data_IF_621196374418
#
_entry.id   IF_621196374418
#
_cell.length_a   1.000
_cell.length_b   1.000
_cell.length_c   1.000
_cell.angle_alpha   90.00
_cell.angle_beta   90.00
_cell.angle_gamma   90.00
#
_symmetry.space_group_name_H-M   'P 1'
#
loop_
_entity.id
_entity.type
_entity.pdbx_description
1 polymer ?
#
# COMPACT_ATOMS: atom_id res chain seq x y z
N UNK A 1 6.35 4.01 27.48
CA UNK A 1 5.35 4.03 27.86
C UNK A 1 4.23 5.05 26.83
N UNK A 2 3.19 4.85 27.06
CA UNK A 2 1.91 5.81 26.31
C UNK A 2 1.72 7.01 26.63
N UNK A 3 1.79 8.08 26.17
CA UNK A 3 1.01 9.22 26.05
C UNK A 3 0.02 9.60 25.19
N UNK A 4 -0.86 10.34 25.19
CA UNK A 4 -1.78 11.29 24.61
C UNK A 4 -1.55 12.58 23.81
N UNK A 5 -1.35 12.70 22.78
CA UNK A 5 -1.81 13.82 21.90
C UNK A 5 -2.89 14.38 21.21
N UNK A 6 -3.08 15.63 21.55
CA UNK A 6 -4.10 16.19 21.27
C UNK A 6 -4.00 17.41 19.74
N UNK A 7 -4.65 17.44 19.54
CA UNK A 7 -4.67 18.68 18.20
C UNK A 7 -4.01 20.11 19.06
N UNK A 8 -2.98 20.79 18.46
CA UNK A 8 -2.48 22.04 19.13
C UNK A 8 -3.85 23.56 18.70
N UNK A 9 -4.64 23.44 17.94
CA UNK A 9 -5.98 24.14 17.83
C UNK A 9 -6.68 23.39 17.16
N UNK A 10 -8.06 23.28 18.29
CA UNK A 10 -9.04 22.47 18.03
C UNK A 10 -9.53 22.87 17.00
N UNK A 11 -10.23 21.91 16.32
CA UNK A 11 -10.82 22.08 15.19
C UNK A 11 -12.62 22.03 15.13
N UNK A 12 -13.13 21.47 16.52
CA UNK A 12 -14.38 21.52 16.81
C UNK A 12 -15.06 19.75 16.86
N UNK A 13 -15.69 19.36 17.81
CA UNK A 13 -16.32 18.12 17.52
C UNK A 13 -17.77 18.41 16.52
N UNK A 14 -18.01 17.26 16.33
CA UNK A 14 -19.66 16.45 16.10
C UNK A 14 -20.01 16.80 14.37
N UNK A 15 -18.57 17.61 13.42
CA UNK A 15 -18.64 17.26 12.04
C UNK A 15 -18.71 15.81 11.67
N UNK A 16 -19.74 15.01 11.19
CA UNK A 16 -19.60 13.69 10.81
C UNK A 16 -19.78 13.48 9.06
N UNK A 17 -18.77 12.53 8.60
CA UNK A 17 -19.35 12.54 7.13
C UNK A 17 -19.72 10.92 7.07
N UNK A 18 -20.60 10.31 6.30
CA UNK A 18 -20.44 8.78 6.08
C UNK A 18 -19.64 8.48 5.26
N UNK A 19 -20.00 7.08 5.36
CA UNK A 19 -18.74 6.57 5.05
C UNK A 19 -19.42 5.74 3.62
N UNK A 20 -18.89 6.00 2.42
CA UNK A 20 -19.41 4.70 1.05
C UNK A 20 -18.56 3.36 1.64
N UNK A 21 -19.22 2.26 1.07
CA UNK A 21 -19.19 0.97 0.86
C UNK A 21 -18.06 0.72 0.59
N UNK A 22 -17.03 1.53 0.19
CA UNK A 22 -15.88 1.28 -0.41
C UNK A 22 -14.62 1.34 0.46
N UNK A 23 -15.28 2.40 1.77
CA UNK A 23 -14.39 2.62 2.53
C UNK A 23 -14.63 1.62 3.79
N UNK A 24 -15.44 0.21 3.88
CA UNK A 24 -15.49 -0.55 4.65
C UNK A 24 -15.08 -2.19 4.71
N UNK A 25 -13.99 -1.87 3.21
CA UNK A 25 -13.81 -3.22 2.78
C UNK A 25 -12.63 -3.53 3.37
N UNK A 26 -11.49 -2.76 3.94
CA UNK A 26 -10.31 -2.98 4.59
C UNK A 26 -10.25 -2.66 6.25
N UNK A 27 -9.84 -2.88 6.86
CA UNK A 27 -9.59 -2.30 8.43
C UNK A 27 -8.23 -1.50 8.27
N UNK A 28 -6.75 -1.18 8.49
CA UNK A 28 -5.78 -0.60 8.47
C UNK A 28 -5.03 -0.77 7.65
N UNK A 29 -3.97 0.57 7.34
CA UNK A 29 -2.81 0.92 6.72
C UNK A 29 -1.43 0.62 7.80
N UNK A 30 -0.79 -0.39 7.51
CA UNK A 30 0.37 -0.09 8.69
C UNK A 30 1.43 -0.49 8.54
N UNK A 31 2.25 0.56 8.15
CA UNK A 31 3.75 1.00 7.86
C UNK A 31 4.66 1.14 8.72
N UNK A 32 5.85 0.63 8.62
CA UNK A 32 6.93 1.12 9.57
C UNK A 32 8.04 1.60 8.72
N UNK A 33 8.57 2.59 9.03
CA UNK A 33 9.56 3.55 9.01
C UNK A 33 10.81 3.72 9.63
N UNK A 34 11.99 3.53 9.13
CA UNK A 34 13.13 3.10 10.02
C UNK A 34 13.77 4.26 9.92
N UNK A 35 14.25 5.56 10.50
CA UNK A 35 15.06 6.53 10.49
C UNK A 35 16.91 6.23 11.27
N UNK A 36 17.47 6.82 11.14
CA UNK A 36 18.71 6.73 11.89
C UNK A 36 18.92 7.81 13.26
N UNK A 37 17.90 8.82 13.26
CA UNK A 37 17.79 9.93 13.64
C UNK A 37 16.28 10.08 14.43
N UNK A 38 15.62 10.66 15.05
CA UNK A 38 14.35 11.07 15.43
C UNK A 38 14.14 11.29 16.60
N UNK A 39 13.65 13.11 16.58
CA UNK A 39 13.65 14.16 18.05
C UNK A 39 12.23 13.50 18.43
N UNK A 40 11.57 12.57 19.07
CA UNK A 40 10.57 12.53 20.18
C UNK A 40 9.72 13.79 20.30
N UNK A 41 10.24 14.80 21.08
CA UNK A 41 9.46 15.87 21.35
C UNK A 41 8.89 16.34 19.99
N UNK A 42 10.12 16.69 19.21
CA UNK A 42 9.64 17.45 17.57
C UNK A 42 8.58 16.96 16.96
N UNK A 43 8.57 15.19 17.06
CA UNK A 43 7.66 14.29 16.37
C UNK A 43 6.26 14.41 17.17
N UNK A 44 6.17 14.26 17.75
CA UNK A 44 4.74 15.13 19.23
C UNK A 44 4.37 16.26 19.14
N UNK A 45 4.74 17.31 18.65
CA UNK A 45 4.65 18.66 18.32
C UNK A 45 3.84 18.84 16.68
N UNK A 46 4.75 17.96 15.80
CA UNK A 46 4.55 17.81 14.67
C UNK A 46 3.21 17.05 14.55
N UNK A 47 2.74 15.81 15.18
CA UNK A 47 1.99 15.01 15.38
C UNK A 47 0.38 16.16 15.93
N UNK A 48 0.72 17.05 16.95
CA UNK A 48 -0.59 17.95 17.30
C UNK A 48 -0.70 18.84 16.36
N UNK A 49 0.27 19.65 15.40
CA UNK A 49 -0.26 20.39 14.29
C UNK A 49 -0.58 19.76 13.13
N UNK A 50 -0.84 18.08 13.00
CA UNK A 50 -0.85 17.32 12.10
C UNK A 50 -2.68 17.34 12.29
N UNK A 51 -3.02 17.00 13.70
CA UNK A 51 -3.96 16.57 13.79
C UNK A 51 -5.10 17.53 13.94
N UNK A 52 -4.47 19.24 13.91
CA UNK A 52 -5.05 20.58 13.72
C UNK A 52 -5.92 20.46 11.72
N UNK A 53 -5.11 19.88 11.37
CA UNK A 53 -5.46 19.95 9.87
C UNK A 53 -5.98 18.56 9.20
N UNK A 54 -5.97 17.19 10.01
CA UNK A 54 -6.62 15.82 10.02
C UNK A 54 -7.79 15.72 11.41
N UNK A 55 -8.59 16.41 11.60
CA UNK A 55 -9.27 15.99 12.44
C UNK A 55 -9.78 14.70 12.43
N UNK A 56 -10.20 14.21 11.54
CA UNK A 56 -10.53 13.00 11.19
C UNK A 56 -9.58 11.81 11.92
N UNK A 57 -8.60 11.94 12.13
CA UNK A 57 -7.45 10.55 12.71
C UNK A 57 -7.64 10.84 14.17
N UNK A 58 -8.55 11.50 14.59
CA UNK A 58 -8.81 11.69 16.11
C UNK A 58 -9.95 11.38 15.96
N UNK A 59 -11.06 11.28 15.16
CA UNK A 59 -12.26 10.65 14.87
C UNK A 59 -12.76 9.54 15.91
N UNK A 60 -14.45 9.47 15.84
CA UNK A 60 -14.71 7.73 16.40
C UNK A 60 -15.70 7.42 15.30
N UNK A 61 -15.55 6.02 15.08
CA UNK A 61 -16.35 5.33 14.36
C UNK A 61 -18.11 5.30 14.97
N UNK A 62 -18.79 5.75 14.30
CA UNK A 62 -20.51 5.81 14.79
C UNK A 62 -21.46 4.61 14.03
N UNK A 63 -21.67 3.75 14.55
CA UNK A 63 -23.22 3.27 13.87
C UNK A 63 -24.48 3.64 13.72
N UNK A 64 -25.26 3.83 13.57
CA UNK A 64 -26.34 4.18 13.64
C UNK A 64 -27.19 3.28 12.33
N UNK A 65 -28.01 2.44 13.10
CA UNK A 65 -28.70 1.30 12.37
C UNK A 65 -28.01 0.82 11.64
N UNK A 66 -27.89 1.46 9.88
CA UNK A 66 -27.42 0.68 8.90
C UNK A 66 -26.35 1.42 8.37
N UNK A 67 -25.99 2.47 8.64
CA UNK A 67 -25.10 3.54 8.04
C UNK A 67 -23.96 3.71 9.45
N UNK A 68 -22.61 3.96 8.76
CA UNK A 68 -21.59 4.16 9.11
C UNK A 68 -20.80 5.30 9.21
N UNK A 69 -20.71 6.11 10.04
CA UNK A 69 -20.24 7.62 9.97
C UNK A 69 -18.84 7.76 10.98
N UNK A 70 -18.16 8.29 10.41
CA UNK A 70 -17.64 9.01 11.31
C UNK A 70 -17.63 10.49 11.45
N UNK A 71 -17.14 10.72 13.17
CA UNK A 71 -17.48 11.81 13.40
C UNK A 71 -16.26 12.37 14.30
N UNK A 72 -15.52 13.67 13.49
CA UNK A 72 -14.68 14.15 13.96
C UNK A 72 -14.15 14.71 15.56
N UNK A 73 -13.37 14.62 15.56
CA UNK A 73 -12.91 14.65 17.09
C UNK A 73 -11.74 15.35 17.86
N UNK A 74 -11.55 16.00 18.77
CA UNK A 74 -10.51 16.68 19.10
C UNK A 74 -9.70 16.15 20.21
N UNK A 75 -10.40 14.44 20.72
CA UNK A 75 -9.94 13.95 21.60
C UNK A 75 -8.43 13.69 21.13
N UNK A 76 -7.90 12.77 22.25
CA UNK A 76 -6.05 12.76 21.68
C UNK A 76 -6.53 11.37 20.90
N UNK A 77 -5.11 11.40 20.11
CA UNK A 77 -4.91 9.62 19.72
C UNK A 77 -3.96 9.33 20.54
N UNK A 78 -3.42 7.86 20.95
CA UNK A 78 -2.57 7.29 21.44
C UNK A 78 -1.27 7.57 20.85
N UNK A 79 -0.36 7.41 21.54
CA UNK A 79 1.29 7.82 20.92
C UNK A 79 2.37 7.14 21.93
N UNK A 80 2.48 5.71 21.52
CA UNK A 80 3.55 4.91 22.45
C UNK A 80 4.71 5.63 22.10
N UNK A 81 6.46 5.71 23.30
CA UNK A 81 7.34 5.62 23.37
C UNK A 81 7.72 4.36 24.22
N UNK A 82 8.95 3.27 23.18
CA UNK A 82 9.63 2.54 24.14
C UNK A 82 11.10 2.17 23.39
N UNK A 83 11.76 1.81 24.40
CA UNK A 83 13.51 1.27 24.33
C UNK A 83 13.42 0.07 24.03
N UNK A 84 14.41 -0.66 23.16
CA UNK A 84 14.36 -1.72 22.98
C UNK A 84 16.04 -2.10 22.89
N UNK A 85 16.60 -3.01 23.62
CA UNK A 85 18.20 -3.26 24.11
C UNK A 85 18.19 -4.21 23.43
N UNK A 86 17.02 -5.53 23.20
CA UNK A 86 17.30 -6.53 22.56
C UNK A 86 17.43 -6.61 21.01
N UNK A 87 17.17 -6.05 20.18
CA UNK A 87 17.68 -6.32 19.08
C UNK A 87 18.98 -5.26 18.84
N UNK A 88 19.58 -5.70 18.23
CA UNK A 88 21.09 -4.71 17.28
C UNK A 88 20.52 -3.87 16.88
N UNK A 89 20.16 -4.22 15.70
CA UNK A 89 20.25 -3.46 14.67
C UNK A 89 18.63 -3.54 13.81
N UNK A 90 18.26 -2.71 13.08
CA UNK A 90 16.97 -3.17 11.98
C UNK A 90 17.46 -3.84 11.23
N UNK A 91 16.90 -4.75 10.67
CA UNK A 91 17.35 -6.18 10.04
C UNK A 91 17.17 -5.47 8.10
N UNK A 92 18.08 -5.87 7.09
CA UNK A 92 17.63 -5.84 6.03
C UNK A 92 16.32 -6.77 5.54
N UNK A 93 15.22 -5.99 5.75
CA UNK A 93 13.75 -6.61 5.15
C UNK A 93 13.61 -5.80 3.68
N UNK A 94 12.75 -6.85 2.66
CA UNK A 94 12.50 -6.26 1.96
C UNK A 94 10.76 -5.07 2.27
N UNK A 95 10.87 -4.51 1.22
CA UNK A 95 9.52 -3.66 1.39
C UNK A 95 7.95 -4.08 2.15
N UNK A 96 7.99 -5.30 1.64
CA UNK A 96 6.66 -5.83 1.88
C UNK A 96 6.93 -7.13 2.89
N UNK A 97 6.98 -7.04 4.04
CA UNK A 97 7.29 -8.07 5.38
C UNK A 97 6.35 -8.91 5.38
N UNK A 98 6.35 -11.01 4.93
CA UNK A 98 5.51 -11.57 5.31
C UNK A 98 5.46 -11.72 6.73
N UNK A 99 6.90 -11.65 7.57
CA UNK A 99 6.57 -12.44 8.97
C UNK A 99 6.37 -11.22 9.99
N UNK A 100 4.76 -11.27 10.31
CA UNK A 100 4.03 -10.73 11.34
C UNK A 100 4.98 -10.63 12.58
N UNK A 101 5.90 -11.47 12.94
CA UNK A 101 6.44 -11.63 14.24
C UNK A 101 7.42 -10.30 14.11
N UNK A 102 8.03 -9.96 12.98
CA UNK A 102 9.04 -8.99 13.10
C UNK A 102 8.31 -8.29 13.29
N UNK A 103 7.34 -7.62 12.68
CA UNK A 103 7.33 -6.28 12.56
C UNK A 103 6.05 -5.71 13.42
N UNK A 104 4.55 -6.84 13.59
CA UNK A 104 4.05 -6.40 15.20
C UNK A 104 4.29 -6.00 16.50
N UNK A 105 5.75 -6.32 16.36
CA UNK A 105 6.39 -5.53 18.01
C UNK A 105 6.54 -4.32 17.74
N UNK A 106 6.68 -3.51 16.38
CA UNK A 106 6.75 -2.27 16.34
C UNK A 106 5.49 -1.71 15.97
N UNK A 107 4.35 -1.89 15.99
CA UNK A 107 3.35 -1.23 15.54
C UNK A 107 2.12 -1.59 17.01
N UNK A 108 1.17 -0.37 16.96
CA UNK A 108 0.10 -0.84 17.50
C UNK A 108 -0.85 -0.51 16.82
N UNK A 109 -1.32 -1.77 15.99
CA UNK A 109 -2.90 -1.48 14.89
C UNK A 109 -3.80 -0.72 15.92
N UNK A 110 -4.64 -0.20 14.82
CA UNK A 110 -5.95 0.64 15.30
C UNK A 110 -6.89 -1.21 15.54
N UNK A 111 -7.63 -0.95 16.02
CA UNK A 111 -8.98 -1.82 16.08
C UNK A 111 -9.69 -1.46 16.01
N UNK A 112 -10.73 -2.28 15.39
CA UNK A 112 -12.22 -1.61 14.86
C UNK A 112 -13.37 -2.09 16.37
N UNK A 113 -13.25 -0.34 16.88
CA UNK A 113 -13.84 -0.51 17.97
C UNK A 113 -14.67 0.97 17.94
N UNK A 114 -16.04 0.59 17.56
CA UNK A 114 -16.86 1.77 17.26
C UNK A 114 -16.98 2.53 18.63
N UNK A 115 -16.65 3.95 18.31
CA UNK A 115 -17.04 4.95 19.77
C UNK A 115 -15.66 5.44 20.73
N UNK A 116 -14.98 3.81 20.70
CA UNK A 116 -13.32 4.39 21.52
C UNK A 116 -12.37 4.26 20.91
N UNK A 117 -12.13 4.22 19.94
CA UNK A 117 -11.10 4.14 19.37
C UNK A 117 -10.68 5.15 18.26
N UNK A 118 -9.58 5.74 18.31
CA UNK A 118 -8.89 6.85 17.34
C UNK A 118 -8.64 5.77 15.94
N UNK A 119 -8.41 6.67 14.82
CA UNK A 119 -8.29 6.19 13.38
C UNK A 119 -6.64 6.28 13.04
N UNK A 120 -6.05 6.33 14.05
CA UNK A 120 -4.51 6.17 13.88
C UNK A 120 -3.83 6.21 15.05
N UNK A 121 -3.05 5.20 15.38
CA UNK A 121 -1.79 5.09 15.86
C UNK A 121 -0.60 5.09 15.57
N UNK A 122 0.29 5.80 17.07
CA UNK A 122 1.64 5.81 16.57
C UNK A 122 2.66 5.02 17.69
N UNK A 123 3.69 4.53 17.30
CA UNK A 123 3.87 4.27 17.95
C UNK A 123 5.72 4.25 17.49
N UNK A 124 6.55 4.67 18.50
CA UNK A 124 8.15 4.73 18.68
C UNK A 124 8.88 3.90 19.50
N UNK A 125 9.75 3.16 18.62
CA UNK A 125 10.84 1.73 19.15
C UNK A 125 12.35 2.99 18.77
N UNK A 126 12.89 3.42 19.95
CA UNK A 126 14.09 3.40 19.67
C UNK A 126 15.33 2.04 20.28
N UNK A 127 15.67 1.71 19.15
CA UNK A 127 16.59 0.64 19.30
C UNK A 127 17.92 1.31 19.92
N UNK A 128 18.37 0.74 20.89
CA UNK A 128 19.05 1.52 21.99
C UNK A 128 21.00 0.97 21.65
N UNK A 129 21.02 -0.35 21.21
CA UNK A 129 21.83 -0.56 19.80
C UNK A 129 22.33 0.00 19.32
N UNK A 130 21.96 0.11 17.85
CA UNK A 130 21.68 1.01 16.72
C UNK A 130 21.38 1.93 17.09
N UNK A 131 21.07 2.42 17.85
CA UNK A 131 20.34 4.50 17.92
C UNK A 131 19.89 4.51 16.50
N UNK A 132 19.27 3.34 16.28
CA UNK A 132 18.23 3.50 15.35
C UNK A 132 16.62 3.90 16.15
N UNK A 133 15.90 4.50 15.32
CA UNK A 133 14.15 4.86 15.13
C UNK A 133 13.25 3.74 14.43
N UNK A 134 12.63 3.46 15.32
CA UNK A 134 11.04 1.88 14.08
C UNK A 134 10.24 3.23 14.65
N UNK A 135 9.43 4.27 13.44
CA UNK A 135 8.47 4.10 13.59
C UNK A 135 7.37 3.74 12.94
N UNK A 136 6.38 3.09 13.82
CA UNK A 136 5.15 2.07 13.15
C UNK A 136 3.86 3.25 13.96
N UNK A 137 3.10 3.18 12.20
CA UNK A 137 1.96 3.94 12.27
C UNK A 137 0.87 3.17 12.01
N UNK A 138 0.08 2.78 12.28
CA UNK A 138 -1.42 1.95 12.19
C UNK A 138 -2.78 3.60 11.84
N UNK A 139 -2.99 3.54 10.46
CA UNK A 139 -4.11 4.25 9.94
C UNK A 139 -5.66 3.28 9.40
N UNK A 140 -6.13 3.85 9.88
CA UNK A 140 -7.83 3.11 9.83
C UNK A 140 -7.70 2.96 7.98
N UNK A 141 -8.05 1.70 7.60
CA UNK A 141 -8.98 2.19 5.80
C UNK A 141 -9.98 2.79 5.51
N UNK A 142 -10.54 2.82 7.04
CA UNK A 142 -12.05 3.67 7.00
C UNK A 142 -11.96 5.32 6.20
N UNK A 143 -10.83 5.66 6.97
CA UNK A 143 -10.19 7.41 6.23
C UNK A 143 -9.99 7.46 4.75
N UNK A 144 -9.32 6.29 4.37
CA UNK A 144 -8.93 6.31 3.35
C UNK A 144 -7.49 4.96 2.84
N UNK A 145 -7.13 5.49 1.23
CA UNK A 145 -6.32 5.04 1.15
C UNK A 145 -4.91 5.08 0.92
N UNK A 146 -4.24 4.46 0.50
CA UNK A 146 -2.65 4.63 0.36
C UNK A 146 -2.19 6.32 -0.04
N UNK A 147 -2.98 6.34 -0.76
CA UNK A 147 -2.60 7.85 -1.54
C UNK A 147 -3.42 8.88 -0.17
N UNK A 148 -4.47 8.96 0.63
CA UNK A 148 -4.82 9.26 1.64
C UNK A 148 -3.74 9.17 2.55
N UNK A 149 -2.97 8.01 3.36
CA UNK A 149 -2.42 7.78 4.16
C UNK A 149 -0.47 8.70 3.79
N UNK A 150 -0.18 8.80 2.80
CA UNK A 150 1.11 9.29 2.49
C UNK A 150 1.14 10.80 2.59
N UNK A 151 -0.30 11.02 2.02
CA UNK A 151 -0.64 12.76 2.02
C UNK A 151 -0.54 13.20 3.69
N UNK A 152 -1.35 12.13 4.58
CA UNK A 152 -1.03 12.65 5.63
C UNK A 152 0.27 12.32 6.32
N UNK A 153 1.16 11.38 6.09
CA UNK A 153 2.67 11.65 6.68
C UNK A 153 3.37 12.33 6.16
N UNK A 154 3.15 12.90 4.81
CA UNK A 154 4.11 14.17 3.95
C UNK A 154 3.38 15.19 5.12
N UNK A 155 2.43 15.38 5.66
CA UNK A 155 2.07 16.91 6.28
C UNK A 155 3.01 16.57 7.48
N UNK A 156 2.24 15.48 7.82
CA UNK A 156 3.42 15.09 9.22
C UNK A 156 4.93 15.52 9.40
N UNK A 157 5.68 14.63 8.26
CA UNK A 157 6.79 15.02 8.39
C UNK A 157 7.06 16.53 7.57
N UNK A 158 6.51 17.12 7.17
CA UNK A 158 6.53 18.38 6.97
C UNK A 158 6.74 19.46 8.35
N UNK A 159 5.55 19.45 9.14
CA UNK A 159 5.31 19.43 10.21
C UNK A 159 6.51 19.89 11.22
N UNK A 160 7.25 18.39 10.88
CA UNK A 160 8.54 17.88 11.93
C UNK A 160 9.47 18.63 11.62
N UNK A 161 9.71 19.00 10.03
CA UNK A 161 10.93 20.36 9.48
C UNK A 161 10.41 21.71 9.88
N UNK A 162 9.23 21.58 10.33
CA UNK A 162 9.13 23.38 10.60
C UNK A 162 8.58 23.41 9.20
N UNK A 163 7.99 23.24 8.29
CA UNK A 163 7.45 23.00 6.90
C UNK A 163 5.83 23.59 7.22
N UNK A 164 5.51 24.24 6.34
CA UNK A 164 3.69 24.39 5.99
C UNK A 164 3.22 22.83 5.31
N UNK A 165 2.05 22.27 5.35
CA UNK A 165 1.76 21.30 5.01
C UNK A 165 1.53 21.68 2.99
N UNK A 166 1.64 20.60 2.55
CA UNK A 166 1.27 20.61 0.96
C UNK A 166 -0.03 21.01 0.73
N UNK A 167 -0.18 21.45 -0.19
CA UNK A 167 -1.31 21.89 -1.20
C UNK A 167 -1.62 21.12 -2.64
N UNK A 168 -2.96 20.72 -2.64
CA UNK A 168 -4.25 20.95 -1.27
C UNK A 168 -4.18 20.48 -0.50
N UNK A 169 -5.14 21.35 0.81
CA UNK A 169 -5.79 20.78 1.50
C UNK A 169 -6.51 19.85 1.44
N UNK A 170 -6.22 18.48 2.83
CA UNK A 170 -7.25 17.51 3.21
C UNK A 170 -8.88 17.77 2.94
N UNK A 171 -9.39 17.17 1.84
CA UNK A 171 -10.78 16.99 1.99
C UNK A 171 -11.58 15.95 2.05
N UNK A 172 -12.43 16.46 2.94
CA UNK A 172 -12.62 14.80 3.77
C UNK A 172 -14.18 14.61 3.30
N UNK A 173 -14.68 15.46 2.48
CA UNK A 173 -16.18 14.99 2.14
C UNK A 173 -16.37 13.85 1.08
N UNK A 174 -17.67 13.11 1.63
CA UNK A 174 -17.92 11.77 1.01
C UNK A 174 -18.63 12.26 -0.11
N UNK A 175 -17.96 11.96 -1.36
CA UNK A 175 -18.79 11.47 -2.70
C UNK A 175 -19.73 10.00 -2.60
N UNK A 176 -20.62 10.31 -2.52
CA UNK A 176 -21.96 9.48 -2.07
C UNK A 176 -22.35 9.05 -3.80
N UNK A 177 -22.11 7.70 -4.40
CA UNK A 177 -23.02 7.61 -5.44
C UNK A 177 -24.30 7.57 -5.30
N UNK A 178 -24.76 8.23 -6.34
CA UNK A 178 -26.18 8.29 -6.75
C UNK A 178 -26.77 6.89 -7.10
N UNK A 179 -27.98 6.12 -7.08
CA UNK A 179 -28.73 5.43 -7.68
C UNK A 179 -28.74 5.12 -9.10
N UNK A 180 -28.33 6.70 -9.53
CA UNK A 180 -27.90 6.62 -10.95
C UNK A 180 -26.64 6.41 -11.60
N UNK A 181 -25.82 6.66 -10.60
CA UNK A 181 -24.27 6.31 -11.03
C UNK A 181 -24.02 4.57 -10.89
N UNK A 182 -24.81 4.11 -9.73
CA UNK A 182 -24.25 2.89 -9.31
C UNK A 182 -24.59 1.59 -10.05
N UNK A 183 -23.99 0.96 -10.94
CA UNK A 183 -24.88 -0.40 -11.01
C UNK A 183 -24.87 -1.26 -9.94
N UNK A 184 -26.25 -1.47 -9.38
CA UNK A 184 -26.76 -1.60 -8.30
C UNK A 184 -26.65 -3.07 -7.99
N UNK A 185 -26.05 -3.85 -9.03
CA UNK A 185 -25.10 -5.18 -8.66
C UNK A 185 -24.06 -5.03 -8.24
N UNK A 186 -23.36 -3.80 -8.19
CA UNK A 186 -21.99 -3.68 -7.39
C UNK A 186 -22.35 -3.59 -6.19
N UNK A 187 -23.35 -2.77 -5.26
CA UNK A 187 -24.07 -2.80 -4.37
C UNK A 187 -24.30 -4.03 -3.33
N UNK A 188 -24.73 -4.92 -4.19
CA UNK A 188 -24.63 -6.42 -3.71
C UNK A 188 -23.37 -7.23 -3.17
N UNK A 189 -22.47 -6.96 -4.15
CA UNK A 189 -20.86 -6.96 -4.05
C UNK A 189 -20.25 -6.72 -2.58
N UNK A 190 -20.54 -5.56 -2.08
CA UNK A 190 -20.09 -4.76 -1.52
C UNK A 190 -20.74 -4.99 0.52
N UNK A 191 -22.01 -5.80 0.03
CA UNK A 191 -22.69 -5.90 1.60
C UNK A 191 -21.84 -7.03 1.97
N UNK A 192 -21.07 -7.95 1.32
CA UNK A 192 -20.63 -9.26 1.93
C UNK A 192 -19.80 -8.94 3.22
N UNK A 193 -18.79 -7.91 2.78
CA UNK A 193 -17.67 -7.76 3.97
C UNK A 193 -18.34 -7.34 5.46
N UNK A 194 -19.92 -6.52 5.11
CA UNK A 194 -20.65 -6.62 6.14
C UNK A 194 -20.86 -7.83 7.19
N UNK A 195 -21.12 -8.51 6.56
CA UNK A 195 -21.31 -10.32 6.50
C UNK A 195 -20.31 -10.89 8.28
N UNK A 196 -20.68 -11.15 9.22
CA UNK A 196 -19.46 -11.80 10.17
C UNK A 196 -19.04 -13.14 9.49
N UNK A 197 -20.39 -14.17 8.88
CA UNK A 197 -19.54 -15.13 8.10
C UNK A 197 -19.11 -14.97 7.14
N UNK A 198 -18.91 -13.58 5.96
CA UNK A 198 -18.15 -13.92 5.06
C UNK A 198 -16.79 -13.17 5.31
N UNK A 199 -16.06 -12.49 6.66
CA UNK A 199 -15.19 -12.37 6.98
C UNK A 199 -14.30 -13.48 7.54
N UNK A 200 -15.22 -14.17 8.14
CA UNK A 200 -14.37 -15.49 8.79
C UNK A 200 -14.49 -16.31 7.48
N UNK A 201 -14.89 -16.85 6.33
CA UNK A 201 -14.53 -17.13 5.12
C UNK A 201 -13.23 -16.35 4.64
N UNK A 202 -12.82 -14.94 4.52
CA UNK A 202 -11.72 -14.53 4.34
C UNK A 202 -10.45 -14.85 4.92
N UNK A 203 -10.91 -14.58 6.39
CA UNK A 203 -10.01 -14.70 7.38
C UNK A 203 -9.04 -16.25 7.15
N UNK A 204 -10.23 -17.41 7.02
CA UNK A 204 -10.07 -18.47 6.73
C UNK A 204 -9.28 -18.69 5.64
N UNK A 205 -9.79 -18.12 4.44
CA UNK A 205 -8.88 -18.29 3.03
C UNK A 205 -7.19 -17.39 3.02
N UNK A 206 -7.26 -16.51 3.77
CA UNK A 206 -6.30 -15.91 3.73
C UNK A 206 -5.27 -16.68 4.73
N UNK A 207 -5.61 -17.69 6.18
CA UNK A 207 -4.38 -18.49 6.94
C UNK A 207 -3.99 -19.78 6.13
N UNK A 208 -5.29 -20.18 4.96
CA UNK A 208 -4.94 -21.05 4.30
C UNK A 208 -3.62 -20.96 3.28
N UNK A 209 -3.91 -19.31 2.61
CA UNK A 209 -3.02 -19.20 1.84
C UNK A 209 -1.49 -18.79 2.54
N UNK A 210 -1.86 -18.38 3.64
CA UNK A 210 -0.33 -18.46 4.32
C UNK A 210 0.63 -19.78 4.00
N UNK A 211 -0.57 -20.56 4.80
CA UNK A 211 0.30 -22.27 4.51
C UNK A 211 0.68 -22.39 3.49
N UNK A 212 -0.10 -22.56 2.05
CA UNK A 212 0.31 -23.74 0.98
C UNK A 212 1.30 -22.49 -0.03
N UNK A 213 1.56 -20.85 0.28
CA UNK A 213 2.30 -20.09 -0.43
C UNK A 213 2.89 -19.89 0.27
N UNK A 214 4.36 -19.71 -0.30
CA UNK A 214 5.21 -18.38 0.15
C UNK A 214 5.65 -16.76 -0.32
N UNK A 215 5.77 -15.98 0.67
CA UNK A 215 6.06 -14.44 -0.15
C UNK A 215 7.21 -14.81 -1.21
N UNK A 216 7.33 -13.98 -2.18
CA UNK A 216 8.69 -13.33 -2.62
C UNK A 216 8.55 -12.28 -2.80
N UNK A 217 9.37 -11.35 -2.79
CA UNK A 217 10.17 -10.33 -3.09
C UNK A 217 11.35 -10.23 -3.89
N UNK A 218 10.45 -9.27 -5.50
CA UNK A 218 11.33 -9.29 -6.71
C UNK A 218 12.04 -8.02 -6.77
N UNK A 219 13.48 -7.35 -6.41
CA UNK A 219 13.64 -6.32 -6.75
C UNK A 219 14.38 -6.17 -8.27
N UNK A 220 13.95 -5.25 -9.13
CA UNK A 220 14.48 -4.15 -10.32
C UNK A 220 15.17 -3.73 -10.10
N UNK A 221 16.29 -2.99 -10.56
CA UNK A 221 17.07 -1.74 -10.36
C UNK A 221 16.28 -0.86 -11.68
N UNK A 222 16.68 -0.17 -11.92
CA UNK A 222 16.37 0.92 -12.48
C UNK A 222 16.90 0.56 -13.96
N UNK A 223 17.89 0.33 -14.50
CA UNK A 223 18.71 -0.86 -15.33
C UNK A 223 18.18 -1.39 -15.92
N UNK A 224 17.49 -2.57 -15.45
CA UNK A 224 16.59 -3.75 -15.49
C UNK A 224 15.72 -3.16 -15.76
N UNK A 225 14.99 -2.32 -15.28
CA UNK A 225 13.58 -1.88 -15.76
C UNK A 225 13.30 -1.55 -16.88
N UNK A 226 14.86 -0.71 -17.63
CA UNK A 226 15.03 0.01 -18.69
C UNK A 226 15.30 -1.09 -19.49
N UNK A 227 15.70 -1.97 -19.45
CA UNK A 227 16.39 -3.11 -20.40
C UNK A 227 14.93 -3.79 -20.23
N UNK A 228 14.08 -3.70 -19.47
CA UNK A 228 12.92 -4.74 -19.86
C UNK A 228 11.62 -4.05 -20.43
N UNK A 229 11.72 -2.72 -20.53
CA UNK A 229 10.91 -1.94 -21.01
C UNK A 229 11.56 -2.11 -22.77
N UNK A 230 12.46 -2.34 -23.07
CA UNK A 230 13.20 -2.35 -23.81
C UNK A 230 12.75 -3.58 -25.00
N UNK A 231 12.75 -4.36 -23.77
CA UNK A 231 12.59 -5.75 -24.88
C UNK A 231 10.84 -5.86 -25.33
N UNK A 232 9.84 -4.99 -25.21
CA UNK A 232 8.42 -4.69 -25.02
C UNK A 232 8.62 -4.10 -26.86
N UNK A 233 8.24 -4.88 -27.90
CA UNK A 233 8.08 -3.77 -29.10
C UNK A 233 6.61 -3.00 -28.90
N UNK A 234 7.00 -1.63 -29.57
CA UNK A 234 6.00 -0.62 -29.16
C UNK A 234 6.19 0.08 -27.93
N UNK A 235 7.14 0.06 -27.72
CA UNK A 235 7.37 0.61 -25.78
C UNK A 235 7.26 2.11 -25.81
N UNK A 236 6.42 2.92 -26.70
CA UNK A 236 6.20 4.41 -26.94
C UNK A 236 4.65 4.12 -26.38
N UNK A 237 4.31 2.64 -26.70
CA UNK A 237 2.93 2.62 -26.26
C UNK A 237 2.48 2.10 -25.06
N UNK A 238 3.03 1.83 -24.18
CA UNK A 238 3.63 1.15 -22.51
C UNK A 238 4.18 1.37 -22.03
N UNK A 239 4.14 2.03 -20.67
CA UNK A 239 4.96 2.14 -19.84
C UNK A 239 6.20 0.81 -19.12
N UNK A 240 7.23 1.56 -18.30
CA UNK A 240 7.83 0.89 -17.54
C UNK A 240 6.97 -0.66 -16.91
N UNK A 241 5.97 0.34 -16.06
CA UNK A 241 5.14 -0.36 -15.17
C UNK A 241 4.29 -1.51 -15.69
N UNK A 242 3.60 -0.95 -16.86
CA UNK A 242 3.00 -2.11 -17.88
C UNK A 242 3.41 -3.27 -18.41
N UNK A 243 5.11 -3.18 -18.68
CA UNK A 243 6.23 -3.93 -18.75
C UNK A 243 6.65 -4.74 -17.56
N UNK A 244 6.79 -4.62 -16.62
CA UNK A 244 6.99 -5.32 -15.14
C UNK A 244 5.91 -5.94 -15.13
N UNK A 245 4.66 -5.40 -14.80
CA UNK A 245 3.81 -6.39 -14.91
C UNK A 245 3.33 -7.25 -15.99
N UNK A 246 3.57 -7.12 -17.28
CA UNK A 246 3.41 -8.38 -17.89
C UNK A 246 4.78 -9.38 -17.76
N UNK A 247 5.84 -8.70 -16.93
CA UNK A 247 6.70 -9.64 -17.01
C UNK A 247 6.46 -10.81 -16.11
N UNK A 248 5.96 -10.04 -15.21
CA UNK A 248 5.84 -11.15 -13.52
C UNK A 248 4.56 -12.22 -14.25
N UNK A 249 3.64 -11.30 -15.00
CA UNK A 249 2.43 -12.67 -15.14
C UNK A 249 2.78 -13.96 -16.58
N UNK A 250 3.71 -13.32 -17.64
CA UNK A 250 4.76 -13.98 -18.32
C UNK A 250 5.22 -15.01 -17.89
N UNK A 251 5.97 -14.67 -16.69
CA UNK A 251 6.90 -15.68 -16.19
C UNK A 251 6.09 -16.79 -14.98
N UNK A 252 4.94 -16.28 -14.51
CA UNK A 252 4.05 -17.06 -13.66
C UNK A 252 3.79 -17.93 -14.72
N UNK A 253 2.62 -17.84 -15.69
CA UNK A 253 2.09 -18.32 -16.86
C UNK A 253 3.11 -19.55 -17.52
N UNK A 254 4.37 -18.79 -17.83
CA UNK A 254 4.65 -20.08 -18.55
C UNK A 254 5.82 -21.12 -17.52
N UNK A 255 5.83 -21.09 -15.84
CA UNK A 255 6.27 -21.78 -15.29
C UNK A 255 4.80 -22.87 -14.85
N UNK A 256 3.54 -21.77 -14.53
CA UNK A 256 2.34 -22.35 -13.89
C UNK A 256 1.85 -23.57 -14.71
N UNK A 257 1.41 -23.28 -16.09
CA UNK A 257 1.07 -24.25 -17.22
C UNK A 257 1.87 -25.44 -17.30
N UNK A 258 3.26 -25.53 -17.25
CA UNK A 258 3.79 -26.82 -16.75
C UNK A 258 3.38 -27.92 -15.82
N UNK A 259 3.26 -27.12 -14.59
CA UNK A 259 2.59 -27.99 -13.68
C UNK A 259 1.56 -28.26 -13.56
N UNK A 260 0.60 -27.50 -13.57
CA UNK A 260 -0.43 -27.65 -13.22
C UNK A 260 -1.87 -27.24 -14.49
N UNK A 261 -0.97 -26.64 -15.45
CA UNK A 261 -2.05 -26.26 -16.52
C UNK A 261 -2.84 -25.14 -16.69
N UNK A 262 -2.73 -24.43 -15.27
CA UNK A 262 -3.45 -23.12 -15.10
C UNK A 262 -2.52 -22.00 -14.90
N UNK A 263 -2.92 -21.07 -16.14
CA UNK A 263 -2.22 -19.49 -16.32
C UNK A 263 -3.38 -18.50 -15.99
N UNK A 264 -2.76 -17.01 -15.71
CA UNK A 264 -3.88 -15.71 -15.48
C UNK A 264 -3.99 -15.48 -16.76
N UNK A 265 -5.54 -15.14 -17.07
CA UNK A 265 -6.19 -14.94 -18.53
C UNK A 265 -6.42 -13.19 -17.73
N UNK A 266 -6.40 -12.81 -17.00
CA UNK A 266 -6.43 -11.09 -16.96
C UNK A 266 -6.12 -10.40 -15.71
N UNK A 267 -6.09 -9.34 -16.12
CA UNK A 267 -5.68 -8.36 -14.67
C UNK A 267 -6.69 -8.23 -14.14
N UNK A 268 -6.74 -7.31 -12.73
CA UNK A 268 -7.43 -6.22 -11.75
C UNK A 268 -6.82 -5.70 -11.45
N UNK A 269 -6.66 -4.24 -11.93
CA UNK A 269 -5.62 -3.43 -11.72
C UNK A 269 -6.53 -1.74 -10.78
N UNK A 270 -5.50 -1.74 -9.46
CA UNK A 270 -5.99 -0.88 -9.00
C UNK A 270 -6.00 0.47 -9.17
N UNK A 271 -6.32 1.61 -9.62
CA UNK A 271 -6.29 3.01 -10.27
C UNK A 271 -6.67 3.70 -9.48
N UNK A 272 -5.82 4.80 -8.73
CA UNK A 272 -6.27 5.80 -7.89
C UNK A 272 -7.20 6.81 -9.56
N UNK A 273 -8.27 7.17 -8.92
CA UNK A 273 -8.99 8.05 -9.87
C UNK A 273 -9.15 9.84 -9.34
N UNK A 274 -8.27 10.03 -8.19
CA UNK A 274 -7.73 11.30 -7.98
C UNK A 274 -7.94 11.57 -9.36
N UNK A 275 -7.49 13.06 -9.47
CA UNK A 275 -7.77 14.03 -11.06
C UNK A 275 -8.30 13.37 -12.45
N UNK A 276 -8.56 11.98 -12.04
CA UNK A 276 -9.25 11.58 -13.34
C UNK A 276 -10.98 11.82 -13.25
N UNK A 277 -11.66 12.25 -12.12
CA UNK A 277 -12.56 12.64 -11.99
C UNK A 277 -12.37 14.06 -10.96
N UNK A 278 -12.57 14.99 -11.24
CA UNK A 278 -12.31 16.40 -10.70
C UNK A 278 -13.35 15.94 -10.14
N UNK A 279 -14.40 16.09 -10.24
CA UNK A 279 -15.97 16.30 -9.89
C UNK A 279 -16.28 15.68 -8.56
N UNK A 280 -15.65 14.05 -8.53
CA UNK A 280 -16.04 13.33 -7.47
C UNK A 280 -15.05 13.19 -6.61
N UNK A 281 -13.81 12.89 -7.16
CA UNK A 281 -12.07 13.09 -6.31
C UNK A 281 -11.08 13.86 -6.90
N UNK A 282 -11.20 15.47 -5.94
CA UNK A 282 -10.39 16.41 -6.26
C UNK A 282 -8.96 15.97 -5.72
N UNK A 283 -7.97 16.92 -6.17
CA UNK A 283 -6.65 16.77 -5.73
C UNK A 283 -6.87 17.01 -3.93
N UNK A 284 -6.10 16.00 -3.15
CA UNK A 284 -6.29 15.88 -2.04
C UNK A 284 -7.56 15.29 -1.25
N UNK A 285 -8.69 14.59 -2.03
CA UNK A 285 -9.57 14.30 -1.11
C UNK A 285 -9.15 12.77 -0.50
N UNK A 286 -9.73 13.21 0.90
CA UNK A 286 -9.15 11.91 1.45
C UNK A 286 -10.36 10.75 1.86
N UNK A 287 -10.20 9.96 0.87
CA UNK A 287 -11.16 8.50 0.53
C UNK A 287 -10.49 7.42 0.58
N UNK A 288 -11.38 6.39 -0.63
CA UNK A 288 -10.89 5.16 -0.60
C UNK A 288 -11.16 5.58 -2.59
N UNK A 289 -10.40 6.57 -2.74
CA UNK A 289 -10.66 7.01 -4.13
C UNK A 289 -10.31 6.08 -5.19
N UNK A 290 -9.97 4.96 -5.41
CA UNK A 290 -9.74 3.86 -6.63
C UNK A 290 -10.63 3.05 -7.02
N UNK A 291 -10.75 3.06 -8.18
CA UNK A 291 -11.43 1.88 -8.89
C UNK A 291 -10.65 0.48 -8.98
N UNK A 292 -11.29 -0.35 -9.63
CA UNK A 292 -10.84 -1.41 -9.94
C UNK A 292 -11.04 -2.02 -11.19
N UNK A 293 -9.68 -1.85 -12.31
CA UNK A 293 -9.79 -1.77 -13.87
C UNK A 293 -9.83 -3.37 -13.91
N UNK A 294 -10.19 -4.15 -14.69
CA UNK A 294 -10.58 -5.41 -15.49
C UNK A 294 -10.04 -5.38 -16.83
N UNK A 295 -8.98 -5.87 -17.15
CA UNK A 295 -8.27 -6.60 -18.14
C UNK A 295 -9.34 -6.96 -19.10
N UNK A 296 -9.61 -7.15 -20.68
CA UNK A 296 -9.82 -8.09 -21.37
C UNK A 296 -9.24 -9.31 -20.92
N UNK A 297 -9.55 -10.26 -21.50
CA UNK A 297 -8.60 -11.20 -21.60
C UNK A 297 -7.72 -11.25 -22.29
N UNK A 298 -5.88 -11.80 -22.26
CA UNK A 298 -4.65 -11.37 -22.36
C UNK A 298 -5.00 -12.41 -24.18
N UNK A 299 -5.13 -11.75 -25.38
CA UNK A 299 -4.96 -12.16 -26.38
C UNK A 299 -3.70 -13.70 -26.67
N UNK A 300 -2.89 -13.53 -26.13
CA UNK A 300 -1.58 -14.12 -25.62
C UNK A 300 -0.91 -13.79 -24.26
N UNK A 301 -1.19 -14.67 -23.32
CA UNK A 301 -1.41 -14.85 -21.96
C UNK A 301 0.59 -15.15 -21.64
N UNK A 302 0.92 -15.58 -23.27
CA UNK A 302 2.75 -15.67 -22.70
C UNK A 302 3.59 -14.88 -23.75
N UNK A 303 2.52 -13.52 -24.07
CA UNK A 303 3.27 -12.80 -24.42
C UNK A 303 3.60 -11.29 -23.56
N UNK A 304 4.91 -11.13 -23.46
CA UNK A 304 5.36 -9.49 -22.39
C UNK A 304 4.12 -8.44 -23.18
N UNK A 305 4.59 -7.92 -25.05
CA UNK A 305 3.62 -7.08 -25.45
C UNK A 305 2.33 -7.16 -25.71
N UNK A 306 2.04 -8.13 -25.56
CA UNK A 306 0.44 -8.65 -25.88
C UNK A 306 -0.04 -8.12 -24.30
N UNK A 307 0.13 -8.77 -23.17
CA UNK A 307 -0.25 -8.44 -21.58
C UNK A 307 0.11 -6.91 -21.13
N UNK A 308 0.94 -6.02 -21.64
CA UNK A 308 1.72 -4.90 -21.42
C UNK A 308 1.07 -4.34 -22.08
N UNK A 309 0.30 -4.17 -23.81
CA UNK A 309 -0.65 -3.35 -24.06
C UNK A 309 -2.10 -3.85 -23.57
N UNK A 310 -2.91 -5.04 -23.01
CA UNK A 310 -3.92 -4.87 -22.56
C UNK A 310 -4.24 -4.58 -21.33
N UNK A 311 -3.24 -4.09 -20.62
CA UNK A 311 -2.87 -3.57 -19.28
C UNK A 311 -3.44 -2.16 -19.57
N UNK A 312 -2.35 -1.26 -20.28
CA UNK A 312 -2.53 -0.30 -20.85
C UNK A 312 -3.88 0.20 -21.09
N UNK A 313 -4.22 -0.61 -22.21
CA UNK A 313 -5.87 0.04 -22.97
C UNK A 313 -6.82 -0.40 -21.85
N UNK A 314 -6.50 -1.24 -20.77
CA UNK A 314 -8.10 -1.03 -19.62
C UNK A 314 -7.29 0.03 -19.26
N UNK A 315 -6.35 1.05 -18.77
CA UNK A 315 -5.91 1.70 -17.64
C UNK A 315 -6.60 3.21 -18.37
N UNK A 316 -6.37 3.43 -19.94
CA UNK A 316 -6.87 4.26 -20.58
C UNK A 316 -8.43 4.59 -20.74
N UNK A 317 -9.07 3.30 -20.90
CA UNK A 317 -10.33 3.42 -20.75
C UNK A 317 -11.38 3.24 -19.34
N UNK A 318 -10.70 4.01 -18.39
CA UNK A 318 -11.02 4.33 -17.04
C UNK A 318 -12.41 5.07 -17.15
N UNK A 319 -13.39 4.22 -17.32
CA UNK A 319 -14.67 4.88 -17.84
C UNK A 319 -16.14 4.10 -17.00
N UNK A 320 -15.81 2.76 -16.86
CA UNK A 320 -16.88 1.71 -17.11
C UNK A 320 -16.98 0.64 -15.62
N UNK A 321 -16.55 -0.24 -14.95
CA UNK A 321 -16.52 -0.64 -13.56
C UNK A 321 -15.60 -1.10 -12.77
N UNK A 322 -16.98 -0.92 -11.63
CA UNK A 322 -16.08 -0.93 -10.58
C UNK A 322 -16.27 -2.68 -9.90
N UNK A 323 -15.33 -3.77 -9.79
CA UNK A 323 -15.67 -4.97 -9.29
C UNK A 323 -14.95 -5.33 -8.23
N UNK A 324 -15.10 -5.95 -7.18
CA UNK A 324 -14.52 -6.86 -6.26
C UNK A 324 -14.77 -8.25 -5.78
N UNK A 325 -14.73 -9.31 -6.82
CA UNK A 325 -14.21 -10.18 -6.71
C UNK A 325 -13.48 -11.23 -8.03
N UNK A 326 -12.34 -11.50 -7.74
CA UNK A 326 -11.54 -11.86 -8.84
C UNK A 326 -11.81 -13.47 -8.71
N UNK A 327 -11.36 -14.66 -9.78
CA UNK A 327 -10.99 -15.62 -9.47
C UNK A 327 -9.56 -16.48 -9.22
N UNK A 328 -9.99 -17.86 -9.45
CA UNK A 328 -7.86 -18.08 -9.67
C UNK A 328 -7.19 -18.27 -10.63
N UNK A 329 -7.58 -17.74 -12.15
CA UNK A 329 -6.91 -17.41 -13.06
C UNK A 329 -6.57 -15.96 -13.50
N UNK A 330 -7.12 -15.44 -12.14
CA UNK A 330 -6.92 -13.49 -12.29
C UNK A 330 -6.01 -13.43 -11.39
N UNK A 331 -5.25 -12.22 -11.62
CA UNK A 331 -4.07 -11.47 -11.14
C UNK A 331 -4.72 -9.93 -10.57
N UNK A 332 -4.42 -9.68 -9.36
CA UNK A 332 -4.63 -8.26 -8.80
C UNK A 332 -3.45 -7.49 -8.89
N UNK A 333 -3.40 -6.19 -9.39
CA UNK A 333 -1.87 -5.50 -9.49
C UNK A 333 -1.96 -3.84 -8.31
N UNK A 334 -1.69 -4.33 -7.54
CA UNK A 334 -1.87 -2.57 -6.55
C UNK A 334 -0.65 -2.30 -6.30
N UNK A 335 0.05 -1.27 -7.46
CA UNK A 335 1.56 -0.44 -7.59
C UNK A 335 1.07 0.42 -6.76
N UNK A 336 1.91 1.08 -5.58
CA UNK A 336 2.40 2.09 -4.97
C UNK A 336 3.37 2.33 -5.75
N UNK A 337 4.19 2.26 -6.97
CA UNK A 337 5.05 2.85 -7.36
C UNK A 337 5.12 4.16 -7.93
N UNK A 338 4.05 5.17 -7.66
CA UNK A 338 3.86 6.25 -8.06
C UNK A 338 4.11 7.11 -6.61
N UNK A 339 4.12 6.12 -5.94
CA UNK A 339 4.59 6.54 -4.29
C UNK A 339 5.96 6.92 -4.10
N UNK A 340 6.81 7.22 -3.54
CA UNK A 340 8.09 7.04 -3.17
C UNK A 340 7.91 7.80 -1.62
N UNK A 341 7.39 6.32 -1.11
CA UNK A 341 7.14 6.27 0.58
C UNK A 341 8.69 7.17 1.31
N UNK A 342 9.59 6.33 0.86
CA UNK A 342 11.06 6.33 1.41
C UNK A 342 11.64 8.05 1.43
N UNK A 343 10.74 8.71 0.31
CA UNK A 343 11.58 10.22 0.34
C UNK A 343 10.23 11.04 0.33
N UNK A 344 9.23 10.84 0.44
CA UNK A 344 7.70 11.27 0.46
C UNK A 344 7.41 11.60 2.66
N UNK A 345 7.97 10.44 3.08
CA UNK A 345 7.99 10.72 4.68
C UNK A 345 9.34 10.89 5.00
N UNK A 346 9.95 12.09 4.86
CA UNK A 346 11.17 12.29 5.07
C UNK A 346 11.03 13.15 6.35
N UNK A 347 11.42 12.92 7.69
CA UNK A 347 12.38 13.83 8.94
C UNK A 347 13.44 14.19 8.63
N UNK A 348 13.58 14.71 7.48
CA UNK A 348 15.32 15.19 7.70
C UNK A 348 16.57 14.72 7.23
N UNK A 349 16.33 13.11 6.61
CA UNK A 349 17.29 12.29 6.38
C UNK A 349 16.85 11.56 5.26
N UNK A 350 17.21 12.30 4.02
CA UNK A 350 17.00 12.28 2.85
C UNK A 350 17.86 10.75 2.38
N UNK A 351 17.40 9.53 1.86
CA UNK A 351 17.94 8.33 1.27
C UNK A 351 18.21 7.54 2.43
N UNK A 352 17.74 8.07 3.69
CA UNK A 352 18.73 7.54 4.90
C UNK A 352 18.07 6.14 5.93
N UNK A 353 16.35 6.37 5.42
CA UNK A 353 15.56 5.52 5.72
C UNK A 353 14.76 4.88 5.22
N UNK A 354 14.54 3.46 5.56
CA UNK A 354 13.41 2.42 5.12
C UNK A 354 12.00 2.35 5.22
N UNK A 355 11.24 2.15 4.44
CA UNK A 355 9.80 1.81 4.08
C UNK A 355 9.77 0.57 4.36
N UNK A 356 8.81 -0.16 5.19
CA UNK A 356 7.90 -1.30 5.29
C UNK A 356 6.70 -1.20 5.33
N UNK A 357 5.98 -2.22 4.74
CA UNK A 357 4.67 -2.38 4.88
C UNK A 357 4.09 -4.23 5.31
N UNK A 358 3.30 -4.55 5.67
CA UNK A 358 2.77 -5.84 5.69
C UNK A 358 2.26 -6.37 5.19
N UNK A 359 1.74 -7.69 5.24
CA UNK A 359 0.65 -8.29 4.24
C UNK A 359 0.68 -8.23 3.02
N UNK A 360 0.54 -9.63 2.42
CA UNK A 360 0.81 -10.40 0.86
C UNK A 360 -0.50 -11.57 1.00
N UNK A 361 -0.78 -10.95 -0.43
CA UNK A 361 -2.11 -12.03 -0.56
C UNK A 361 -1.39 -13.25 -1.80
N UNK A 362 -2.58 -14.33 -2.27
CA UNK A 362 -2.21 -14.89 -3.23
C UNK A 362 -2.72 -14.07 -4.47
N UNK A 363 -1.86 -14.39 -5.53
CA UNK A 363 -2.50 -14.19 -6.40
C UNK A 363 -2.60 -12.36 -6.57
N UNK A 364 -1.57 -11.46 -5.37
CA UNK A 364 -1.85 -9.96 -5.47
C UNK A 364 -0.57 -9.26 -5.46
N UNK A 365 -0.23 -8.96 -7.28
CA UNK A 365 1.32 -8.20 -6.89
C UNK A 365 1.24 -6.27 -5.78
N UNK A 366 2.10 -6.72 -5.64
CA UNK A 366 2.38 -5.28 -4.55
C UNK A 366 3.12 -4.50 -5.12
N UNK A 367 3.58 -3.47 -5.38
CA UNK A 367 4.83 -3.01 -6.10
C UNK A 367 4.72 -1.66 -5.65
N UNK A 368 6.81 -1.48 -5.11
CA UNK A 368 7.41 -0.04 -4.11
C UNK A 368 8.56 0.10 -5.15
N UNK A 369 8.66 1.38 -4.84
CA UNK A 369 10.37 1.47 -4.84
C UNK A 369 10.96 0.76 -3.52
N UNK A 370 12.37 1.02 -4.05
CA UNK A 370 13.12 -0.40 -3.56
C UNK A 370 13.66 1.40 -2.00
N UNK A 371 13.78 0.39 -1.17
CA UNK A 371 14.35 1.21 0.01
C UNK A 371 16.06 0.59 -0.33
N UNK A 372 16.45 2.23 0.48
CA UNK A 372 18.21 2.80 0.08
C UNK A 372 18.75 1.35 1.23
N UNK A 373 19.94 1.24 0.53
CA UNK A 373 20.49 -0.03 1.08
C UNK A 373 22.28 0.14 1.09
N UNK A 374 22.80 -0.03 2.25
CA UNK A 374 24.55 0.42 2.44
C UNK A 374 25.29 -0.27 1.67
N UNK A 375 26.21 0.54 0.77
CA UNK A 375 27.27 -0.22 -0.17
C UNK A 375 28.53 -0.37 1.08
N UNK A 376 29.34 -1.12 0.25
CA UNK A 376 30.82 -1.98 1.00
C UNK A 376 31.68 -0.71 2.11
N UNK A 377 31.02 0.10 1.84
CA UNK A 377 31.87 1.69 2.86
C UNK A 377 30.45 1.83 3.32
N UNK A 378 29.86 1.61 4.22
CA UNK A 378 29.01 1.93 4.54
C UNK A 378 27.72 3.11 4.45
N UNK A 379 28.09 3.11 3.39
CA UNK A 379 27.32 5.09 2.91
C UNK A 379 26.20 4.30 1.99
N UNK A 380 25.02 5.07 2.60
CA UNK A 380 23.44 4.84 1.76
C UNK A 380 23.58 5.30 0.40
N UNK A 381 23.16 4.41 -0.69
CA UNK A 381 22.76 4.74 -1.95
C UNK A 381 21.11 4.23 -2.15
N UNK A 382 20.75 4.72 -2.97
CA UNK A 382 19.27 4.39 -3.14
C UNK A 382 18.82 4.47 -4.83
N UNK A 383 18.67 3.22 -5.35
CA UNK A 383 18.06 3.22 -6.82
C UNK A 383 16.69 3.85 -6.42
N UNK A 384 16.63 5.21 -7.14
CA UNK A 384 15.37 5.89 -7.07
C UNK A 384 14.33 5.62 -7.99
N UNK A 385 14.70 4.64 -9.44
CA UNK A 385 13.74 3.98 -10.15
C UNK A 385 13.82 2.52 -9.78
N UNK A 386 14.48 1.72 -9.16
CA UNK A 386 14.25 0.74 -9.10
C UNK A 386 12.85 0.59 -8.39
N UNK A 387 12.28 -0.90 -8.86
CA UNK A 387 11.70 -1.10 -7.87
C UNK A 387 11.30 -2.58 -7.32
N UNK A 388 10.53 -3.28 -6.18
CA UNK A 388 10.41 -4.21 -5.32
C UNK A 388 8.96 -4.88 -6.66
N UNK A 389 8.84 -5.80 -6.84
CA UNK A 389 7.70 -6.84 -6.77
C UNK A 389 7.61 -7.29 -5.50
N UNK A 390 6.40 -7.34 -4.23
CA UNK A 390 5.97 -8.36 -3.83
C UNK A 390 5.07 -9.64 -4.14
N UNK A 391 4.85 -10.65 -3.59
CA UNK A 391 3.28 -11.49 -3.95
C UNK A 391 3.53 -12.87 -3.30
N UNK A 392 2.42 -13.33 -3.51
CA UNK A 392 2.66 -15.03 -2.82
C UNK A 392 2.63 -16.12 -3.80
N UNK A 393 3.48 -16.73 -4.09
CA UNK A 393 3.66 -17.89 -4.64
C UNK A 393 3.27 -19.45 -4.49
N UNK A 394 3.02 -20.39 -4.89
CA UNK A 394 2.97 -21.74 -4.08
C UNK A 394 4.23 -22.57 -4.05
N UNK A 395 4.08 -22.84 -2.69
CA UNK A 395 5.53 -23.64 -2.34
C UNK A 395 5.52 -24.91 -3.38
N UNK A 396 7.19 -25.05 -2.93
CA UNK A 396 7.68 -26.28 -3.90
C UNK A 396 7.70 -26.14 -5.14
N UNK A 397 7.48 -26.81 -6.03
CA UNK A 397 7.98 -26.96 -7.41
C UNK A 397 7.77 -25.66 -8.26
N UNK A 398 7.00 -25.00 -8.25
CA UNK A 398 6.43 -23.87 -8.62
C UNK A 398 6.77 -22.63 -8.21
N UNK A 399 7.77 -22.59 -7.29
CA UNK A 399 8.66 -21.34 -6.50
C UNK A 399 9.98 -21.40 -7.44
N UNK A 400 10.27 -22.83 -6.93
CA UNK A 400 11.99 -23.13 -7.51
C UNK A 400 11.91 -22.47 -8.77
N UNK A 401 10.75 -23.22 -9.90
CA UNK A 401 10.88 -22.87 -10.89
C UNK A 401 11.10 -21.36 -11.51
N UNK A 402 9.79 -19.95 -10.69
CA UNK A 402 9.69 -19.32 -11.01
C UNK A 402 11.34 -18.43 -10.59
N UNK A 403 12.05 -19.10 -9.61
CA UNK A 403 13.32 -18.76 -8.81
C UNK A 403 14.12 -18.97 -10.13
N UNK A 404 14.30 -19.79 -10.41
CA UNK A 404 15.07 -20.42 -11.81
C UNK A 404 14.86 -19.57 -12.78
N UNK A 405 13.42 -19.89 -13.46
CA UNK A 405 13.15 -18.90 -14.90
C UNK A 405 13.39 -17.04 -14.39
N UNK A 406 13.70 -16.63 -13.57
CA UNK A 406 13.92 -15.20 -13.11
C UNK A 406 15.50 -14.83 -12.83
N UNK A 407 16.48 -15.70 -12.43
CA UNK A 407 17.94 -15.69 -12.10
C UNK A 407 18.60 -16.33 -13.72
N UNK A 408 17.98 -16.99 -14.65
CA UNK A 408 18.32 -16.95 -16.00
C UNK A 408 18.36 -15.93 -16.44
N UNK A 409 17.22 -14.91 -16.74
CA UNK A 409 16.32 -13.79 -17.68
C UNK A 409 17.58 -12.75 -16.76
N UNK A 410 17.59 -12.59 -15.25
CA UNK A 410 18.38 -11.60 -14.99
C UNK A 410 20.00 -11.70 -15.44
N UNK A 411 20.92 -12.93 -16.03
CA UNK A 411 22.00 -13.59 -16.31
C UNK A 411 22.15 -12.88 -18.09
N UNK A 412 20.81 -13.54 -18.40
CA UNK A 412 21.19 -13.60 -20.10
C UNK A 412 20.67 -12.01 -20.69
N UNK A 413 19.35 -11.30 -19.91
CA UNK A 413 18.59 -10.42 -20.41
C UNK A 413 18.61 -9.20 -19.85
N UNK A 414 19.18 -9.05 -18.89
CA UNK A 414 19.38 -8.34 -17.66
C UNK A 414 20.99 -7.32 -17.53
N UNK A 415 21.89 -8.45 -17.41
CA UNK A 415 23.03 -8.26 -16.87
C UNK A 415 24.23 -7.77 -18.04
N UNK A 416 23.77 -8.27 -19.42
CA UNK A 416 24.58 -7.90 -20.47
C UNK A 416 24.66 -6.16 -20.90
N UNK A 417 24.68 -5.18 -19.90
CA UNK A 417 25.30 -3.80 -20.15
C UNK A 417 26.16 -3.06 -19.76
N UNK A 418 27.43 -3.83 -19.82
CA UNK A 418 28.57 -3.03 -19.73
C UNK A 418 28.59 -1.56 -20.31
#
# INVERSE_FOLDING_TARGET
MTSHIIPCSPTGNGHRIELAGTDLIFESIDNIFVYPLLDIDRLKQAISRALSIWPILAGRVLINEDQYLIEFSDQPIPFTYIENDQLEYWPNLPVVVDDMTICKPFIDVVQYKPMDESLLRIKVTRLLRSNEYVLGTSFSHLIGDAASNIHFLNDLSRFYQGLEPILPRPIFDRYLWTKDDADVSLLSNLKPYQNADKREIIATNFVRDQTTTDQLNISFSSIQLEKLHSLADGKDEVTVHDVLNAYMIVTMNKNSIEISNEYFQRAYILVNYRNLLHSIAPTGHVANSFVIMITSDFPNPFSLISIAKTIRQAINKCHDKLICVWDTNEVVINSNFKYDWSNQVDFGMINQFRFHTITSLKSYFRIFHLNPIKDQEDHWIKDNNGAEVSFRIQKGEMKNKFLETYQQDIETNFINVE
#
